data_IF_386980579399
#
_entry.id   IF_386980579399
#
_cell.length_a   1.000
_cell.length_b   1.000
_cell.length_c   1.000
_cell.angle_alpha   90.00
_cell.angle_beta   90.00
_cell.angle_gamma   90.00
#
_symmetry.space_group_name_H-M   'P 1'
#
loop_
_entity.id
_entity.type
_entity.pdbx_description
1 polymer ?
#
# COMPACT_ATOMS: atom_id res chain seq x y z
N UNK A 1 -13.54 3.09 -17.61
CA UNK A 1 -12.63 2.42 -16.72
C UNK A 1 -12.15 2.03 -15.55
N UNK A 2 -12.70 0.49 -15.65
CA UNK A 2 -12.91 -0.28 -14.53
C UNK A 2 -12.16 -1.73 -14.19
N UNK A 3 -11.56 -1.78 -13.32
CA UNK A 3 -10.38 -3.46 -12.97
C UNK A 3 -11.09 -3.92 -11.94
N UNK A 4 -11.76 -5.12 -12.41
CA UNK A 4 -12.58 -5.68 -11.84
C UNK A 4 -11.98 -7.37 -11.45
N UNK A 5 -11.86 -7.73 -10.27
CA UNK A 5 -11.54 -9.08 -9.87
C UNK A 5 -12.63 -10.01 -9.54
N UNK A 6 -12.33 -10.97 -10.74
CA UNK A 6 -14.20 -11.78 -10.41
C UNK A 6 -13.00 -13.46 -9.91
N UNK A 7 -13.72 -13.45 -8.35
CA UNK A 7 -13.15 -14.75 -7.41
C UNK A 7 -11.57 -14.70 -8.13
N UNK A 8 -11.07 -14.36 -7.66
CA UNK A 8 -9.75 -14.08 -7.66
C UNK A 8 -8.42 -14.97 -6.81
N UNK A 9 -8.22 -16.56 -7.48
CA UNK A 9 -7.46 -17.77 -6.43
C UNK A 9 -6.10 -17.53 -6.90
N UNK A 10 -5.32 -17.91 -5.96
CA UNK A 10 -3.97 -18.33 -6.04
C UNK A 10 -3.45 -18.97 -4.89
N UNK A 11 -3.33 -20.73 -5.62
CA UNK A 11 -2.51 -21.52 -4.70
C UNK A 11 -1.61 -21.96 -5.41
N UNK A 12 -0.57 -22.19 -4.28
CA UNK A 12 0.77 -22.74 -4.21
C UNK A 12 0.68 -24.00 -3.55
N UNK A 13 0.61 -25.36 -4.29
CA UNK A 13 1.11 -26.68 -3.70
C UNK A 13 -0.53 -26.64 -3.01
N UNK A 14 0.22 -26.92 -1.37
CA UNK A 14 -1.31 -26.73 -0.35
C UNK A 14 -1.38 -25.24 0.39
N UNK A 15 -1.23 -24.39 -0.09
CA UNK A 15 -1.22 -23.24 0.58
C UNK A 15 -1.64 -22.26 -0.63
N UNK A 16 -2.93 -21.85 0.00
CA UNK A 16 -4.10 -20.74 -0.72
C UNK A 16 -3.64 -18.93 -0.30
N UNK A 17 -2.77 -18.60 -1.07
CA UNK A 17 -2.16 -17.02 -1.11
C UNK A 17 -2.92 -16.10 -0.93
N UNK A 18 -4.34 -16.52 -2.14
CA UNK A 18 -4.81 -15.63 -2.26
C UNK A 18 -6.32 -16.73 -2.60
N UNK A 19 -7.78 -15.82 -1.77
CA UNK A 19 -8.69 -17.02 -2.06
C UNK A 19 -10.24 -16.29 -2.14
N UNK A 20 -10.60 -16.57 -3.49
CA UNK A 20 -11.88 -16.47 -3.72
C UNK A 20 -12.32 -14.50 -3.73
N UNK A 21 -11.21 -13.80 -3.93
CA UNK A 21 -10.92 -12.38 -3.86
C UNK A 21 -11.84 -11.73 -5.12
N UNK A 22 -13.13 -10.94 -4.84
CA UNK A 22 -13.69 -10.32 -5.92
C UNK A 22 -13.60 -8.64 -5.37
N UNK A 23 -13.57 -7.98 -6.61
CA UNK A 23 -13.69 -6.30 -6.60
C UNK A 23 -13.72 -5.65 -7.81
N UNK A 24 -14.53 -4.31 -7.69
CA UNK A 24 -14.53 -3.94 -8.73
C UNK A 24 -13.95 -2.18 -8.49
N UNK A 25 -12.96 -1.70 -9.50
CA UNK A 25 -12.27 -0.75 -8.68
C UNK A 25 -12.06 0.13 -10.11
N UNK A 26 -12.90 1.26 -9.69
CA UNK A 26 -13.11 2.50 -10.42
C UNK A 26 -11.72 3.78 -10.34
N UNK A 27 -11.81 4.24 -11.39
CA UNK A 27 -10.97 5.69 -11.06
C UNK A 27 -11.03 6.03 -9.34
N UNK A 28 -9.33 6.44 -8.94
CA UNK A 28 -9.12 6.27 -7.46
C UNK A 28 -8.16 5.95 -6.87
N UNK A 29 -7.68 5.82 -5.24
CA UNK A 29 -6.74 6.03 -4.82
C UNK A 29 -7.45 3.94 -4.17
N UNK A 30 -6.82 3.38 -3.77
CA UNK A 30 -7.24 1.97 -3.01
C UNK A 30 -5.59 1.58 -2.55
N UNK A 31 -6.22 1.36 -1.05
CA UNK A 31 -5.11 0.87 0.24
C UNK A 31 -5.78 -0.23 0.21
N UNK A 32 -4.60 -1.01 -0.07
CA UNK A 32 -4.48 -2.62 0.14
C UNK A 32 -3.59 -2.91 1.68
N UNK A 33 -4.20 -2.92 2.99
CA UNK A 33 -4.09 -3.18 4.26
C UNK A 33 -4.05 -4.95 4.29
N UNK A 34 -3.07 -4.79 5.05
CA UNK A 34 -2.85 -6.33 5.97
C UNK A 34 -1.54 -7.06 6.23
N UNK A 35 -1.39 -7.84 7.31
CA UNK A 35 -0.19 -8.42 7.78
C UNK A 35 0.73 -9.00 6.90
N UNK A 36 1.83 -9.44 7.09
CA UNK A 36 2.60 -9.67 6.32
C UNK A 36 2.15 -11.28 6.07
N UNK A 37 2.47 -12.01 4.74
CA UNK A 37 1.89 -12.95 4.37
C UNK A 37 0.30 -13.35 4.53
N UNK A 38 -0.58 -12.04 4.14
CA UNK A 38 -1.74 -11.83 4.06
C UNK A 38 -2.15 -12.49 2.76
N UNK A 39 -1.15 -12.11 1.51
CA UNK A 39 -1.44 -12.28 0.00
C UNK A 39 -1.39 -11.34 -0.62
N UNK A 40 -0.69 -10.00 -0.13
CA UNK A 40 -0.73 -8.41 -1.15
C UNK A 40 0.16 -8.31 -1.85
N UNK A 41 1.49 -8.84 -1.62
CA UNK A 41 2.03 -9.05 -3.10
C UNK A 41 2.17 -9.89 -4.35
N UNK A 42 1.29 -11.35 -3.51
CA UNK A 42 0.51 -12.45 -4.98
C UNK A 42 -0.63 -11.52 -5.48
N UNK A 43 -1.40 -11.25 -4.94
CA UNK A 43 -2.67 -10.26 -5.22
C UNK A 43 -2.04 -9.40 -6.37
N UNK A 44 -1.33 -8.42 -6.30
CA UNK A 44 -0.63 -7.54 -6.72
C UNK A 44 -0.09 -8.04 -8.25
N UNK A 45 0.87 -8.95 -7.88
CA UNK A 45 1.15 -9.63 -8.95
C UNK A 45 0.29 -10.21 -10.40
N UNK A 46 -0.48 -10.68 -9.97
CA UNK A 46 -1.70 -11.10 -10.45
C UNK A 46 -2.69 -10.21 -11.15
N UNK A 47 -2.39 -8.97 -10.47
CA UNK A 47 -3.09 -7.44 -11.08
C UNK A 47 -2.67 -6.96 -12.28
N UNK A 48 -0.67 -7.19 -12.42
CA UNK A 48 -0.19 -6.47 -13.39
C UNK A 48 -0.16 -8.23 -13.87
N UNK A 49 -0.13 -8.93 -13.96
CA UNK A 49 -0.65 -9.83 -15.08
C UNK A 49 0.62 -10.57 -15.12
N UNK A 50 1.94 -10.68 -14.17
CA UNK A 50 2.87 -11.22 -13.79
C UNK A 50 2.85 -12.65 -13.36
N UNK A 51 1.51 -12.29 -12.80
CA UNK A 51 1.60 -13.94 -12.05
C UNK A 51 0.01 -14.42 -12.26
N UNK A 52 0.02 -15.73 -12.92
CA UNK A 52 -1.52 -15.89 -13.69
C UNK A 52 -2.07 -16.65 -12.24
N UNK A 53 -3.48 -16.72 -12.00
CA UNK A 53 -4.47 -16.66 -11.01
C UNK A 53 -4.24 -18.85 -11.44
N UNK A 54 -4.90 -19.03 -9.95
CA UNK A 54 -5.26 -20.95 -10.16
C UNK A 54 -6.24 -20.77 -10.71
N UNK A 55 -7.69 -20.04 -10.22
CA UNK A 55 -8.93 -19.94 -10.66
C UNK A 55 -9.48 -18.36 -10.94
N UNK A 56 -10.66 -18.04 -11.16
CA UNK A 56 -10.92 -16.68 -11.47
C UNK A 56 -9.62 -15.90 -12.40
N UNK A 57 -10.45 -14.18 -12.63
CA UNK A 57 -9.57 -13.66 -13.68
C UNK A 57 -9.76 -11.99 -13.15
N UNK A 58 -8.86 -11.67 -13.86
CA UNK A 58 -8.91 -9.91 -13.49
C UNK A 58 -9.23 -9.31 -14.84
N UNK A 59 -10.42 -8.37 -15.10
CA UNK A 59 -10.78 -7.83 -15.96
C UNK A 59 -10.53 -6.43 -16.32
N UNK A 60 -10.10 -5.76 -17.24
CA UNK A 60 -10.35 -4.25 -17.40
C UNK A 60 -11.18 -4.36 -18.42
N UNK A 61 -12.20 -3.18 -17.81
CA UNK A 61 -13.32 -2.70 -19.09
C UNK A 61 -14.16 -4.52 -20.00
N UNK A 62 -14.02 -5.49 -18.72
CA UNK A 62 -14.94 -6.39 -19.33
C UNK A 62 -14.31 -7.04 -19.97
N UNK A 63 -12.66 -7.07 -19.92
CA UNK A 63 -11.72 -7.88 -21.05
C UNK A 63 -10.30 -8.55 -19.97
N UNK A 64 -10.22 -9.53 -20.30
CA UNK A 64 -8.92 -10.46 -19.50
C UNK A 64 -7.69 -9.93 -19.55
N UNK A 65 -7.26 -9.50 -18.91
CA UNK A 65 -5.64 -8.70 -18.93
C UNK A 65 -4.83 -9.48 -19.47
N UNK A 66 -4.82 -11.36 -18.95
CA UNK A 66 -4.05 -11.79 -19.77
C UNK A 66 -3.67 -11.83 -21.24
N UNK A 67 -5.01 -12.13 -21.87
CA UNK A 67 -5.47 -11.86 -22.90
C UNK A 67 -5.09 -10.55 -23.88
N UNK A 68 -5.01 -9.49 -23.14
CA UNK A 68 -4.70 -8.11 -23.59
C UNK A 68 -3.11 -7.81 -24.19
N UNK A 69 -1.97 -9.09 -23.51
CA UNK A 69 -0.75 -8.50 -23.60
C UNK A 69 -0.09 -7.73 -23.42
N UNK A 70 0.63 -6.79 -24.45
CA UNK A 70 0.92 -5.49 -24.62
C UNK A 70 -0.14 -4.39 -24.51
N UNK A 71 -0.87 -4.45 -24.85
CA UNK A 71 -2.00 -3.38 -24.61
C UNK A 71 -2.54 -2.97 -23.20
N UNK A 72 -2.13 -4.33 -22.34
CA UNK A 72 -2.16 -4.06 -21.07
C UNK A 72 -1.39 -3.46 -20.30
N UNK A 73 -0.35 -3.85 -20.71
CA UNK A 73 0.93 -3.02 -20.32
C UNK A 73 1.25 -1.95 -20.53
N UNK A 74 0.78 -1.41 -21.84
CA UNK A 74 0.61 -0.08 -21.83
C UNK A 74 0.28 0.84 -21.50
N UNK A 75 -0.91 1.07 -20.41
CA UNK A 75 -1.73 1.16 -19.48
C UNK A 75 -1.40 0.63 -18.01
N UNK A 76 -0.38 -0.04 -17.96
CA UNK A 76 -0.09 -0.30 -16.79
C UNK A 76 1.42 0.18 -16.36
N UNK A 77 1.52 1.29 -15.04
CA UNK A 77 2.73 1.32 -14.42
C UNK A 77 2.83 0.27 -13.19
N UNK A 78 3.60 -0.47 -12.78
CA UNK A 78 4.23 -1.23 -11.62
C UNK A 78 5.50 -0.97 -10.98
N UNK A 79 5.49 -0.86 -9.26
CA UNK A 79 6.56 -0.97 -8.74
C UNK A 79 6.37 -2.34 -7.59
N UNK A 80 7.40 -2.88 -7.94
CA UNK A 80 7.37 -4.22 -7.02
C UNK A 80 8.18 -3.81 -5.97
N UNK A 81 7.69 -4.41 -4.55
CA UNK A 81 8.40 -4.36 -3.73
C UNK A 81 10.06 -4.32 -3.31
N UNK A 82 10.39 -5.02 -4.38
CA UNK A 82 12.26 -5.60 -4.88
C UNK A 82 12.04 -5.03 -6.19
N UNK A 83 12.68 -3.71 -6.96
CA UNK A 83 12.49 -3.53 -8.04
C UNK A 83 13.85 -3.77 -8.48
N UNK A 84 14.22 -4.40 -9.69
CA UNK A 84 15.52 -4.56 -10.15
C UNK A 84 16.32 -3.35 -10.80
N UNK A 85 17.47 -3.37 -10.79
CA UNK A 85 18.04 -1.76 -11.30
C UNK A 85 19.40 -2.00 -11.51
N UNK A 86 20.17 -1.74 -12.39
CA UNK A 86 21.06 -1.48 -13.09
C UNK A 86 22.30 -1.00 -12.12
N UNK A 87 23.20 -1.30 -11.57
CA UNK A 87 24.11 -0.71 -10.44
C UNK A 87 24.94 0.03 -10.68
N UNK A 88 25.39 -0.11 -12.37
CA UNK A 88 26.04 0.67 -12.99
C UNK A 88 25.57 1.97 -13.85
N UNK A 89 24.47 2.10 -14.29
CA UNK A 89 23.52 2.54 -15.09
C UNK A 89 23.05 4.07 -14.14
N UNK A 90 23.55 5.22 -14.88
CA UNK A 90 22.92 6.41 -14.15
C UNK A 90 21.54 6.21 -14.49
N UNK A 91 20.60 7.04 -12.90
CA UNK A 91 19.01 7.27 -12.92
C UNK A 91 18.77 7.54 -14.55
N UNK A 92 19.41 8.91 -15.23
CA UNK A 92 18.71 8.49 -16.73
C UNK A 92 19.15 7.93 -17.67
N UNK A 93 20.37 6.88 -17.49
CA UNK A 93 20.40 5.74 -18.42
C UNK A 93 19.21 4.65 -18.12
N UNK A 94 19.10 4.74 -16.42
CA UNK A 94 18.16 3.23 -16.47
C UNK A 94 16.95 3.61 -17.05
N UNK A 95 15.86 4.96 -16.15
CA UNK A 95 15.18 5.12 -16.88
C UNK A 95 15.06 5.39 -18.49
N UNK A 96 16.04 5.64 -19.53
CA UNK A 96 15.75 5.68 -20.83
C UNK A 96 15.68 3.98 -21.30
N UNK A 97 16.71 3.14 -20.63
CA UNK A 97 16.14 1.70 -21.00
C UNK A 97 15.24 1.43 -20.84
N UNK A 98 14.56 1.93 -19.36
CA UNK A 98 13.15 1.13 -19.65
C UNK A 98 12.29 1.60 -20.11
N UNK A 99 12.58 3.00 -21.05
CA UNK A 99 11.60 3.67 -21.31
C UNK A 99 11.31 2.85 -23.22
N UNK A 100 12.46 2.62 -23.11
CA UNK A 100 13.36 1.53 -24.85
C UNK A 100 12.27 0.54 -24.90
N UNK A 101 12.21 -0.14 -23.60
CA UNK A 101 11.93 -1.62 -23.08
C UNK A 101 10.58 -1.29 -23.35
N UNK A 102 9.56 -0.20 -22.86
CA UNK A 102 8.13 0.04 -23.15
C UNK A 102 7.77 0.74 -24.59
N UNK A 103 8.76 0.39 -25.51
CA UNK A 103 8.42 1.04 -26.96
C UNK A 103 8.40 3.09 -26.41
N UNK A 104 8.82 3.39 -26.17
CA UNK A 104 8.85 4.85 -26.33
C UNK A 104 9.59 5.36 -27.09
N UNK A 105 9.38 6.59 -27.81
CA UNK A 105 10.04 6.95 -28.70
C UNK A 105 11.39 7.52 -28.10
N UNK A 106 12.68 8.01 -28.67
CA UNK A 106 13.36 8.36 -27.85
C UNK A 106 13.71 9.91 -27.32
N UNK A 107 13.09 10.42 -28.38
CA UNK A 107 12.73 11.75 -28.19
C UNK A 107 11.47 12.26 -27.32
N UNK A 108 10.38 11.53 -27.18
CA UNK A 108 9.62 11.37 -26.06
C UNK A 108 10.26 11.46 -24.84
N UNK A 109 10.75 9.74 -24.71
CA UNK A 109 11.14 9.46 -23.81
C UNK A 109 12.30 10.23 -22.77
N UNK A 110 13.06 11.52 -23.69
CA UNK A 110 14.32 12.40 -23.10
C UNK A 110 13.53 13.35 -22.70
N UNK A 111 12.11 13.53 -22.85
CA UNK A 111 11.55 14.83 -22.21
C UNK A 111 10.89 14.11 -21.00
N UNK A 112 9.96 13.21 -21.31
CA UNK A 112 9.69 12.16 -20.12
C UNK A 112 10.37 11.83 -18.63
N UNK A 113 11.48 11.56 -19.00
CA UNK A 113 12.71 11.08 -18.40
C UNK A 113 13.15 12.67 -17.38
N UNK A 114 13.39 13.48 -17.91
CA UNK A 114 13.64 14.62 -17.30
C UNK A 114 12.73 15.26 -16.49
N UNK A 115 11.31 15.29 -16.97
CA UNK A 115 10.31 15.71 -16.33
C UNK A 115 9.72 14.56 -14.83
N UNK A 116 9.86 13.33 -14.98
CA UNK A 116 10.02 12.26 -13.58
C UNK A 116 11.08 12.46 -12.63
N UNK A 117 12.01 12.81 -13.31
CA UNK A 117 13.54 13.40 -12.22
C UNK A 117 13.25 14.23 -11.82
N UNK A 118 12.58 15.20 -12.16
CA UNK A 118 12.22 16.16 -10.84
C UNK A 118 11.27 16.29 -10.20
N UNK A 119 10.53 15.72 -11.31
CA UNK A 119 8.72 15.12 -9.82
C UNK A 119 9.51 14.44 -8.99
N UNK A 120 10.34 13.41 -9.01
CA UNK A 120 10.93 12.52 -8.16
C UNK A 120 12.30 13.61 -7.01
N UNK A 121 12.77 14.64 -7.27
CA UNK A 121 13.50 15.39 -6.65
C UNK A 121 14.78 14.32 -7.15
N UNK A 122 14.75 14.00 -8.24
CA UNK A 122 16.17 13.28 -8.16
C UNK A 122 17.09 14.15 -9.76
N UNK A 123 16.49 15.27 -10.04
CA UNK A 123 17.24 16.17 -11.21
C UNK A 123 18.54 16.11 -10.96
N UNK A 124 19.16 16.42 -9.86
CA UNK A 124 20.66 17.05 -8.88
C UNK A 124 21.43 16.18 -9.23
N UNK A 125 20.98 14.74 -9.21
CA UNK A 125 21.48 13.60 -9.03
C UNK A 125 21.73 12.26 -10.78
N UNK A 126 21.02 12.81 -11.75
CA UNK A 126 20.21 12.17 -12.76
C UNK A 126 20.96 11.65 -13.20
N UNK A 127 22.86 11.94 -13.34
CA UNK A 127 23.76 11.57 -14.03
C UNK A 127 24.75 10.24 -13.03
N UNK A 128 24.01 10.52 -11.94
CA UNK A 128 24.69 9.73 -10.75
C UNK A 128 24.40 8.00 -10.77
N UNK A 129 25.50 7.21 -10.42
CA UNK A 129 25.16 5.94 -11.04
C UNK A 129 24.23 5.36 -9.83
N UNK A 130 23.13 4.50 -10.28
CA UNK A 130 22.18 4.22 -8.95
C UNK A 130 22.96 3.51 -7.80
N UNK A 131 23.92 2.90 -8.47
CA UNK A 131 24.30 1.79 -7.04
C UNK A 131 24.99 3.15 -5.81
N UNK A 132 25.08 4.21 -6.13
CA UNK A 132 25.52 5.08 -5.18
C UNK A 132 24.37 6.10 -4.17
N UNK A 133 23.24 5.27 -5.00
CA UNK A 133 22.26 6.28 -4.01
C UNK A 133 21.39 5.43 -2.90
N UNK A 134 21.08 5.96 -1.68
CA UNK A 134 19.89 5.71 -0.70
C UNK A 134 19.14 4.97 -1.25
N UNK A 135 18.55 4.09 0.10
CA UNK A 135 17.01 3.38 -0.24
C UNK A 135 15.93 4.20 -0.75
N UNK A 136 15.98 5.37 0.07
CA UNK A 136 15.04 5.90 -0.72
C UNK A 136 15.34 6.76 -2.10
N UNK A 137 16.59 7.25 -2.15
CA UNK A 137 16.40 7.46 -3.80
C UNK A 137 16.24 6.65 -4.77
N UNK A 138 16.64 5.17 -4.52
CA UNK A 138 16.42 3.82 -5.36
C UNK A 138 14.84 3.85 -5.90
N UNK A 139 14.38 3.77 -4.21
CA UNK A 139 12.95 3.79 -4.22
C UNK A 139 11.75 4.84 -5.44
N UNK A 140 12.77 6.46 -5.34
CA UNK A 140 12.66 6.91 -6.16
C UNK A 140 12.69 7.06 -7.31
N UNK A 141 13.40 5.95 -7.66
CA UNK A 141 13.87 5.98 -9.12
C UNK A 141 12.85 4.90 -9.99
N UNK A 142 12.55 3.71 -8.82
CA UNK A 142 11.43 3.09 -8.54
C UNK A 142 10.06 3.24 -9.41
N UNK A 143 9.50 4.93 -8.52
CA UNK A 143 8.43 5.04 -8.52
C UNK A 143 8.86 5.83 -9.93
N UNK A 144 9.87 6.61 -10.25
CA UNK A 144 9.34 7.07 -11.98
C UNK A 144 9.29 6.26 -13.02
N UNK A 145 10.13 4.92 -12.76
CA UNK A 145 10.12 4.28 -13.61
C UNK A 145 8.72 3.65 -14.05
N UNK A 146 7.86 3.48 -12.85
CA UNK A 146 6.61 3.15 -13.23
C UNK A 146 5.52 4.28 -13.63
N UNK A 147 6.03 5.28 -13.65
CA UNK A 147 5.39 6.24 -14.43
C UNK A 147 5.92 7.00 -15.88
N UNK A 148 6.71 6.56 -15.74
CA UNK A 148 7.26 6.63 -17.69
C UNK A 148 6.27 6.57 -18.82
N UNK A 149 4.94 5.39 -18.82
CA UNK A 149 4.31 5.47 -19.85
C UNK A 149 2.81 5.91 -19.72
N UNK A 150 3.10 7.27 -18.57
CA UNK A 150 1.64 7.54 -18.11
C UNK A 150 0.36 6.75 -17.77
N UNK A 151 0.59 6.12 -16.86
CA UNK A 151 -0.05 4.81 -16.79
C UNK A 151 -1.48 4.94 -16.61
N UNK A 152 -2.68 4.40 -16.41
CA UNK A 152 -3.97 4.37 -16.33
C UNK A 152 -3.94 3.48 -15.42
N UNK A 153 -3.44 2.83 -15.17
CA UNK A 153 -3.67 2.26 -13.80
C UNK A 153 -2.00 1.99 -13.32
N UNK A 154 -1.72 2.42 -11.31
CA UNK A 154 -0.38 2.58 -11.18
C UNK A 154 -0.96 1.09 -9.98
N UNK A 155 0.43 0.21 -9.93
CA UNK A 155 0.46 -0.56 -8.90
C UNK A 155 1.74 -0.20 -8.26
N UNK A 156 1.97 -0.29 -7.17
CA UNK A 156 2.88 0.41 -5.84
C UNK A 156 2.72 -0.84 -4.66
N UNK A 157 3.94 -1.83 -4.53
CA UNK A 157 4.01 -2.51 -3.58
C UNK A 157 5.03 -2.19 -2.52
N UNK A 158 5.07 -1.35 -1.53
CA UNK A 158 5.29 -0.91 -0.62
C UNK A 158 6.17 0.34 -0.65
N UNK A 159 5.37 0.88 -1.57
CA UNK A 159 6.01 2.40 -2.41
C UNK A 159 7.10 3.43 -1.02
N UNK A 160 6.78 3.43 0.05
CA UNK A 160 6.92 4.47 0.94
C UNK A 160 7.69 3.74 2.04
N UNK A 161 8.26 2.40 1.37
CA UNK A 161 9.47 1.60 2.54
C UNK A 161 10.79 2.62 2.40
N UNK A 162 11.41 2.96 2.90
CA UNK A 162 13.06 3.33 3.19
C UNK A 162 12.73 4.89 3.25
N UNK A 163 11.35 5.55 2.56
CA UNK A 163 11.45 7.36 2.58
C UNK A 163 11.71 7.61 4.11
N UNK A 164 12.05 8.80 4.50
CA UNK A 164 11.85 9.51 5.74
C UNK A 164 10.55 10.11 5.29
N UNK A 165 10.20 10.84 6.31
CA UNK A 165 8.66 11.45 6.77
C UNK A 165 8.80 12.54 5.29
N UNK A 166 9.42 13.51 5.53
CA UNK A 166 9.43 14.27 3.97
C UNK A 166 9.00 13.76 2.84
N UNK A 167 9.99 12.89 2.07
CA UNK A 167 9.76 12.11 1.20
C UNK A 167 8.51 11.36 1.27
N UNK A 168 7.89 11.18 2.34
CA UNK A 168 6.52 10.54 2.39
C UNK A 168 5.63 11.47 2.30
N UNK A 169 5.53 12.78 2.41
CA UNK A 169 4.67 13.91 2.30
C UNK A 169 4.49 13.67 0.73
N UNK A 170 5.24 14.16 0.52
CA UNK A 170 5.89 14.11 -1.14
C UNK A 170 5.38 13.52 -1.78
N UNK A 171 5.90 11.98 -1.58
CA UNK A 171 5.13 11.02 -2.29
C UNK A 171 3.45 10.66 -2.54
N UNK A 172 3.05 11.65 -1.01
CA UNK A 172 1.83 11.02 -0.81
C UNK A 172 1.08 12.31 -2.23
N UNK A 173 1.50 13.32 -2.16
CA UNK A 173 0.89 14.59 -2.45
C UNK A 173 1.08 14.13 -4.33
N UNK A 174 2.37 13.64 -4.42
CA UNK A 174 2.36 13.46 -5.68
C UNK A 174 1.27 12.43 -6.15
N UNK A 175 0.69 11.32 -5.34
CA UNK A 175 0.09 10.30 -5.89
C UNK A 175 -1.39 10.86 -5.83
N UNK A 176 -1.86 11.91 -4.88
CA UNK A 176 -3.11 12.62 -5.04
C UNK A 176 -3.30 13.42 -6.52
N UNK A 177 -2.04 13.99 -6.39
CA UNK A 177 -2.23 14.80 -7.63
C UNK A 177 -2.29 13.54 -9.31
N UNK A 178 -1.48 12.68 -8.79
CA UNK A 178 -1.58 11.67 -10.67
C UNK A 178 -2.63 11.45 -10.77
N UNK A 179 -3.82 10.57 -9.21
CA UNK A 179 -4.78 9.69 -9.37
C UNK A 179 -5.89 10.20 -10.69
N UNK A 180 -6.30 11.94 -10.19
CA UNK A 180 -7.42 11.94 -10.93
C UNK A 180 -8.50 10.94 -11.71
N UNK A 181 -8.21 10.45 -12.87
CA UNK A 181 -8.72 9.89 -13.70
C UNK A 181 -8.31 8.33 -13.81
N UNK A 182 -7.35 7.76 -12.85
CA UNK A 182 -6.90 7.01 -12.80
C UNK A 182 -7.03 5.70 -11.87
N UNK A 183 -6.88 4.68 -11.89
CA UNK A 183 -6.73 3.76 -11.04
C UNK A 183 -5.01 3.21 -10.29
N UNK A 184 -5.10 3.84 -8.80
CA UNK A 184 -3.87 3.61 -8.20
C UNK A 184 -3.94 2.29 -6.68
N UNK A 185 -3.36 1.78 -7.04
CA UNK A 185 -3.28 0.60 -5.94
C UNK A 185 -2.10 0.78 -5.12
N UNK A 186 -1.80 0.66 -3.78
CA UNK A 186 -0.80 0.36 -3.32
C UNK A 186 -0.85 0.02 -1.85
N UNK A 187 0.06 -1.36 -1.77
CA UNK A 187 0.30 -1.85 -0.43
C UNK A 187 1.30 -0.98 0.27
N UNK A 188 1.15 -0.96 1.59
CA UNK A 188 1.85 -0.30 2.71
C UNK A 188 1.44 -1.19 3.76
N UNK A 189 2.40 -1.06 5.21
CA UNK A 189 2.26 -1.58 6.58
C UNK A 189 2.15 -0.44 7.44
N UNK A 190 2.36 1.03 6.57
CA UNK A 190 1.89 2.15 7.37
C UNK A 190 0.69 3.04 7.21
N UNK A 191 -0.46 2.45 7.97
CA UNK A 191 -1.95 2.79 8.04
C UNK A 191 -2.00 4.01 7.93
N UNK A 192 -1.19 4.82 8.19
CA UNK A 192 -1.40 6.60 8.46
C UNK A 192 -0.74 7.00 6.67
N UNK A 193 -0.17 6.28 5.73
CA UNK A 193 0.16 6.42 4.50
C UNK A 193 -1.12 6.43 3.91
N UNK A 194 -2.00 5.21 4.11
CA UNK A 194 -3.26 5.05 3.26
C UNK A 194 -4.27 6.07 3.64
N UNK A 195 -4.27 6.38 5.37
CA UNK A 195 -5.47 6.89 5.96
C UNK A 195 -5.29 8.74 5.19
N UNK A 196 -4.30 8.68 4.76
CA UNK A 196 -3.77 10.51 4.13
C UNK A 196 -4.30 10.39 2.17
N UNK A 197 -4.40 9.24 1.89
CA UNK A 197 -4.51 9.25 0.65
C UNK A 197 -5.73 8.61 -0.22
N UNK A 198 -5.64 7.21 0.74
CA UNK A 198 -6.88 6.31 0.03
C UNK A 198 -7.92 6.98 -0.16
N UNK A 199 -8.71 6.55 -1.24
CA UNK A 199 -10.40 7.28 -1.37
C UNK A 199 -11.08 5.52 -0.75
N UNK A 200 -10.54 4.62 -0.84
CA UNK A 200 -11.05 3.22 -0.51
C UNK A 200 -10.04 2.46 -0.19
N UNK A 201 -10.21 1.35 1.21
CA UNK A 201 -9.16 0.40 1.95
C UNK A 201 -9.66 -0.76 1.61
N UNK A 202 -8.85 -1.58 1.24
CA UNK A 202 -9.01 -2.88 0.89
C UNK A 202 -8.22 -4.03 1.85
N UNK A 203 -8.95 -4.15 3.07
CA UNK A 203 -8.03 -5.16 4.41
C UNK A 203 -8.12 -6.65 3.77
N UNK A 204 -7.06 -7.38 3.74
CA UNK A 204 -6.67 -8.43 3.52
C UNK A 204 -6.49 -8.84 4.62
N UNK A 205 -7.01 -10.64 5.12
CA UNK A 205 -6.11 -11.01 5.79
C UNK A 205 -6.47 -12.49 5.82
N UNK A 206 -5.41 -13.43 5.49
CA UNK A 206 -5.39 -14.96 4.99
C UNK A 206 -5.58 -14.90 4.10
N UNK A 207 -5.87 -14.13 3.47
CA UNK A 207 -5.95 -14.37 1.31
C UNK A 207 -6.94 -14.06 1.28
N UNK A 208 -8.11 -13.14 2.05
CA UNK A 208 -9.36 -12.89 1.54
C UNK A 208 -9.28 -11.44 1.69
N UNK A 209 -10.03 -10.77 1.10
CA UNK A 209 -10.74 -9.28 1.59
C UNK A 209 -11.55 -9.53 2.67
N UNK A 210 -11.18 -9.09 4.13
CA UNK A 210 -12.26 -9.10 5.13
C UNK A 210 -13.28 -7.80 5.16
N UNK A 211 -12.32 -6.39 4.83
CA UNK A 211 -13.27 -5.09 4.71
C UNK A 211 -13.00 -4.51 3.78
N UNK A 212 -14.02 -3.84 2.83
CA UNK A 212 -13.65 -2.57 1.43
C UNK A 212 -14.69 -1.82 2.15
N UNK A 213 -14.08 -0.64 1.82
CA UNK A 213 -14.71 0.87 1.64
C UNK A 213 -13.79 2.19 1.85
N UNK A 214 -14.21 3.30 1.93
CA UNK A 214 -13.94 4.34 2.37
C UNK A 214 -13.45 4.47 3.74
N UNK A 215 -12.20 5.07 3.37
CA UNK A 215 -12.07 5.59 5.09
C UNK A 215 -12.76 5.99 6.39
N UNK A 216 -13.55 7.20 6.13
CA UNK A 216 -14.66 7.09 6.91
C UNK A 216 -15.36 6.03 7.14
N UNK A 217 -16.00 5.63 6.54
CA UNK A 217 -17.06 4.47 6.61
C UNK A 217 -16.08 3.18 7.70
N UNK A 218 -14.83 2.49 7.15
CA UNK A 218 -14.17 1.63 7.45
C UNK A 218 -13.77 2.46 9.50
N UNK A 219 -13.43 3.58 9.82
CA UNK A 219 -13.73 3.94 10.95
C UNK A 219 -14.40 3.98 11.56
N UNK A 220 -15.75 4.02 11.19
CA UNK A 220 -17.17 4.33 11.78
C UNK A 220 -17.00 2.87 12.62
N UNK A 221 -16.75 2.06 11.91
CA UNK A 221 -16.86 0.38 11.76
C UNK A 221 -16.02 0.22 13.40
N UNK A 222 -15.16 1.10 13.68
CA UNK A 222 -14.59 1.55 15.23
C UNK A 222 -14.95 1.71 16.64
N UNK A 223 -15.77 2.58 15.88
CA UNK A 223 -16.74 3.67 16.98
C UNK A 223 -17.43 2.88 17.89
N UNK A 224 -16.85 3.15 19.22
CA UNK A 224 -17.62 2.78 20.68
C UNK A 224 -16.37 1.21 20.88
N UNK A 225 -15.53 1.28 20.55
CA UNK A 225 -14.50 -0.06 20.51
C UNK A 225 -13.47 0.46 20.73
N UNK A 226 -12.96 1.69 20.85
CA UNK A 226 -11.49 2.42 21.41
C UNK A 226 -11.93 3.15 22.79
N UNK A 227 -10.57 3.06 23.67
CA UNK A 227 -11.15 3.68 25.03
C UNK A 227 -9.68 4.05 25.44
N UNK A 228 -9.47 5.03 25.74
CA UNK A 228 -8.65 5.76 26.99
C UNK A 228 -8.64 5.03 28.59
N UNK A 229 -7.55 4.55 28.66
CA UNK A 229 -7.95 4.49 30.01
C UNK A 229 -6.60 4.80 30.54
N UNK A 230 -6.52 5.84 32.16
CA UNK A 230 -5.55 6.17 32.79
C UNK A 230 -5.30 5.04 34.00
N UNK A 231 -4.20 4.99 33.82
CA UNK A 231 -3.62 3.70 34.79
C UNK A 231 -2.08 3.88 35.66
N UNK A 232 -1.77 3.12 36.77
CA UNK A 232 -0.58 3.27 36.93
C UNK A 232 0.22 2.57 36.51
N UNK A 233 1.68 2.61 36.17
CA UNK A 233 2.81 1.86 35.44
C UNK A 233 2.50 0.34 36.00
N UNK A 234 2.27 0.16 37.03
CA UNK A 234 2.25 -1.32 37.21
C UNK A 234 1.08 -2.08 36.69
N UNK A 235 -0.34 -1.41 36.82
CA UNK A 235 -1.65 -2.05 36.26
C UNK A 235 -1.08 -2.03 34.72
N UNK A 236 -0.83 -0.77 34.09
CA UNK A 236 -0.30 -0.70 32.71
C UNK A 236 0.08 -2.27 32.10
N UNK A 237 1.35 -2.81 32.12
CA UNK A 237 1.70 -4.25 32.27
C UNK A 237 0.98 -4.91 32.48
N UNK A 238 -0.26 -4.96 33.32
CA UNK A 238 -1.38 -5.91 33.71
C UNK A 238 -2.72 -6.03 32.51
N UNK A 239 -2.87 -4.46 31.76
CA UNK A 239 -3.56 -4.22 30.81
C UNK A 239 -3.45 -5.00 29.66
N UNK A 240 -1.54 -4.61 29.14
CA UNK A 240 -1.02 -5.50 28.10
C UNK A 240 -1.22 -6.94 27.29
N UNK A 241 -1.31 -7.77 28.97
CA UNK A 241 -1.03 -8.92 28.89
C UNK A 241 -2.89 -9.37 28.68
N UNK A 242 -3.56 -8.25 28.92
CA UNK A 242 -5.29 -8.82 29.25
C UNK A 242 -5.62 -8.43 27.47
N UNK A 243 -5.57 -7.54 27.17
CA UNK A 243 -6.24 -6.43 26.12
C UNK A 243 -5.11 -6.48 24.95
N UNK A 244 -5.62 -5.75 24.21
CA UNK A 244 -4.93 -5.37 22.64
C UNK A 244 -4.69 -3.86 22.92
N UNK A 245 -3.83 -3.34 23.23
CA UNK A 245 -3.17 -1.88 23.53
C UNK A 245 -3.01 -1.28 21.84
N UNK A 246 -3.28 -0.35 21.91
CA UNK A 246 -3.15 0.24 20.29
C UNK A 246 -1.78 0.98 21.08
N UNK A 247 -1.86 1.34 21.94
CA UNK A 247 -0.55 2.48 22.20
C UNK A 247 -0.55 2.97 23.66
N UNK A 248 0.41 3.50 24.04
CA UNK A 248 0.80 3.94 25.15
C UNK A 248 1.26 4.96 25.36
N UNK A 249 1.11 5.98 25.96
CA UNK A 249 1.93 7.47 26.55
C UNK A 249 1.79 7.55 28.08
N UNK A 250 3.22 8.52 27.75
CA UNK A 250 3.17 8.86 29.77
C UNK A 250 2.45 10.13 29.56
N UNK A 251 1.75 10.37 30.59
CA UNK A 251 1.40 11.48 31.31
C UNK A 251 1.48 12.12 32.65
N UNK A 252 2.66 12.78 32.72
CA UNK A 252 2.91 12.85 34.31
C UNK A 252 3.50 11.91 34.99
N UNK A 253 2.28 11.27 36.06
CA UNK A 253 2.79 9.45 36.87
C UNK A 253 1.92 8.39 36.16
N UNK A 254 1.20 9.15 35.38
CA UNK A 254 0.13 7.85 34.69
C UNK A 254 0.78 7.74 33.44
N UNK A 255 0.12 6.62 33.28
CA UNK A 255 0.40 5.99 31.54
C UNK A 255 -1.30 5.72 31.26
N UNK A 256 -1.58 6.56 30.47
CA UNK A 256 -2.61 6.68 28.82
C UNK A 256 -2.75 5.84 28.21
N UNK A 257 -3.50 4.33 28.10
CA UNK A 257 -3.43 3.20 27.60
C UNK A 257 -4.67 4.01 26.55
N UNK A 258 -4.32 3.16 24.90
CA UNK A 258 -5.20 3.45 24.10
C UNK A 258 -5.42 1.96 23.94
N UNK A 259 -6.96 1.11 24.29
CA UNK A 259 -7.44 0.46 24.50
C UNK A 259 -8.30 -0.16 23.24
N UNK A 260 -8.76 -1.38 22.42
CA UNK A 260 -9.33 -1.66 22.00
C UNK A 260 -10.14 -3.39 22.28
N UNK A 261 -11.58 -3.17 22.18
CA UNK A 261 -12.08 -4.13 23.40
C UNK A 261 -13.58 -3.34 22.24
N UNK A 262 -14.48 -4.86 22.58
CA UNK A 262 -16.16 -4.74 22.06
C UNK A 262 -16.81 -4.13 23.14
N UNK A 263 -16.35 -4.35 24.39
CA UNK A 263 -17.09 -3.63 25.52
C UNK A 263 -15.66 -2.93 26.49
N UNK A 264 -16.64 -1.95 27.28
CA UNK A 264 -15.98 -0.90 27.85
C UNK A 264 -15.28 -1.84 28.89
N UNK A 265 -14.05 -1.53 29.00
CA UNK A 265 -12.53 -2.92 29.72
C UNK A 265 -12.88 -2.30 30.97
N UNK A 266 -12.72 -0.83 31.54
CA UNK A 266 -13.36 -0.52 32.85
C UNK A 266 -13.85 0.57 32.87
N UNK A 267 -14.49 0.39 34.16
CA UNK A 267 -15.51 1.94 34.48
C UNK A 267 -14.69 3.00 34.15
N UNK A 268 -13.16 3.01 34.47
CA UNK A 268 -12.40 4.59 34.12
C UNK A 268 -11.71 4.81 32.79
N UNK A 269 -12.40 3.73 32.32
CA UNK A 269 -12.58 3.94 30.98
C UNK A 269 -12.79 4.78 29.82
N UNK A 270 -12.63 5.84 29.32
CA UNK A 270 -13.58 7.14 28.66
C UNK A 270 -13.55 6.30 26.72
N UNK A 271 -14.69 6.71 26.15
CA UNK A 271 -14.47 6.02 24.72
C UNK A 271 -13.74 7.26 24.19
N UNK A 272 -13.14 7.01 22.71
CA UNK A 272 -12.35 8.21 21.99
C UNK A 272 -12.37 7.82 21.15
N UNK A 273 -12.02 8.66 19.82
CA UNK A 273 -12.57 8.52 18.55
C UNK A 273 -11.57 7.69 17.71
N UNK A 274 -11.96 6.64 17.04
CA UNK A 274 -11.19 5.57 16.47
C UNK A 274 -10.58 6.30 15.48
N UNK A 275 -9.55 5.57 14.43
CA UNK A 275 -8.86 5.63 13.69
C UNK A 275 -7.99 4.15 12.85
N UNK A 276 -8.14 4.77 11.53
CA UNK A 276 -7.68 3.52 10.86
C UNK A 276 -6.51 2.52 11.09
N UNK A 277 -5.78 2.49 12.16
CA UNK A 277 -4.73 1.80 12.80
C UNK A 277 -5.32 0.93 13.78
N UNK A 278 -6.18 1.93 14.93
CA UNK A 278 -7.36 0.97 15.60
C UNK A 278 -8.13 0.29 15.19
N UNK A 279 -8.94 0.34 13.75
CA UNK A 279 -9.54 -0.49 13.01
C UNK A 279 -8.86 -1.72 12.70
N UNK A 280 -7.35 -1.63 12.08
CA UNK A 280 -6.44 -2.26 11.92
C UNK A 280 -5.87 -3.62 12.54
N UNK A 281 -5.72 -2.87 13.96
CA UNK A 281 -4.94 -3.77 15.11
C UNK A 281 -6.41 -4.44 15.59
N UNK A 282 -7.36 -3.91 15.81
CA UNK A 282 -8.71 -4.61 15.92
C UNK A 282 -8.64 -5.99 14.96
N UNK A 283 -8.35 -5.85 13.62
CA UNK A 283 -8.20 -7.39 13.08
C UNK A 283 -6.87 -7.64 12.68
N UNK A 284 -5.96 -7.56 13.35
CA UNK A 284 -4.83 -7.88 13.47
C UNK A 284 -4.15 -7.57 14.89
N UNK A 285 -4.60 -8.21 15.96
CA UNK A 285 -4.21 -8.24 17.19
C UNK A 285 -2.57 -8.84 17.65
N UNK A 286 -1.76 -8.36 18.23
CA UNK A 286 -0.53 -8.35 18.39
C UNK A 286 -0.59 -9.93 19.29
N UNK A 287 0.08 -10.81 18.62
CA UNK A 287 -0.06 -12.06 19.43
C UNK A 287 0.75 -12.57 20.75
N UNK A 288 0.96 -11.36 21.09
CA UNK A 288 1.54 -11.23 22.56
C UNK A 288 0.58 -10.82 23.99
N UNK A 289 -1.00 -10.76 23.05
CA UNK A 289 -2.15 -10.45 24.44
C UNK A 289 -3.19 -11.73 24.63
N UNK A 290 -2.75 -12.84 23.73
CA UNK A 290 -4.02 -13.61 23.66
C UNK A 290 -3.15 -15.24 23.77
N UNK A 291 -3.20 -15.41 25.13
CA UNK A 291 -3.14 -16.76 25.27
C UNK A 291 -4.20 -17.14 26.81
#
# INVERSE_FOLDING_TARGET
>A
MELSLDRLTKQYGRKIAVDCVSATLKPGVYGLLGANGAGKTTLMRMLCAVLESTTGEVLLDGKEVTSMGADYRNVLGYLPQDFGYYPNYTAVEFLMYIAALKGIPKNVAKKRVTELLEVVDLSHVANKKVKTFSGGMKQRVGIAQALLNNPKILILDEPTAGLDPKERVRFRNLLSEYAGDKIVILSTHIVSDIEAIADEVLLMKKGKFVLQGTVPELIHKANGKVWELSVSPQEARQWQTKTTVANLRHEGKEIILRIISDNMPSERAVPCEATLEDLYLFYFPTEEGVK
#
